data_IF_059043743411
#
_entry.id   IF_059043743411
#
_cell.length_a   1.000
_cell.length_b   1.000
_cell.length_c   1.000
_cell.angle_alpha   90.00
_cell.angle_beta   90.00
_cell.angle_gamma   90.00
#
_symmetry.space_group_name_H-M   'P 1'
#
loop_
_entity.id
_entity.type
_entity.pdbx_description
1 polymer ?
#
# COMPACT_ATOMS: atom_id res chain seq x y z
N UNK A 1 -0.48 -6.43 -16.79
CA UNK A 1 -1.14 -6.03 -15.86
C UNK A 1 -0.24 -5.03 -16.04
N UNK A 2 -1.12 -2.97 -15.95
CA UNK A 2 -0.53 -2.12 -15.93
C UNK A 2 -0.51 -1.42 -14.12
N UNK A 3 0.52 -0.95 -13.72
CA UNK A 3 0.53 0.03 -12.22
C UNK A 3 0.70 0.93 -12.02
N UNK A 4 0.06 1.92 -11.68
CA UNK A 4 0.56 3.26 -11.49
C UNK A 4 0.20 3.92 -10.21
N UNK A 5 2.19 4.28 -9.44
CA UNK A 5 1.56 4.94 -8.22
C UNK A 5 1.22 6.30 -7.98
N UNK A 6 0.22 6.65 -7.51
CA UNK A 6 -0.52 8.28 -7.77
C UNK A 6 -0.07 9.23 -6.30
N UNK A 7 0.36 8.46 -5.35
CA UNK A 7 0.57 9.02 -4.06
C UNK A 7 1.61 8.03 -3.01
N UNK A 8 1.72 8.35 -1.82
CA UNK A 8 2.57 7.66 -0.40
C UNK A 8 1.93 5.96 -1.17
N UNK A 9 0.80 5.14 -0.58
CA UNK A 9 0.43 3.97 -0.94
C UNK A 9 -0.31 3.72 -1.98
N UNK A 10 -1.20 4.52 -2.61
CA UNK A 10 -2.04 5.26 -3.45
C UNK A 10 -1.84 4.28 -4.67
N UNK A 11 -1.99 3.08 -4.90
CA UNK A 11 -2.14 2.07 -6.16
C UNK A 11 -2.90 1.80 -7.05
N UNK A 12 -2.33 2.49 -8.20
CA UNK A 12 -3.70 2.28 -9.34
C UNK A 12 -3.45 0.53 -10.15
N UNK A 13 -3.92 -0.35 -10.20
CA UNK A 13 -4.00 -1.55 -10.81
C UNK A 13 -4.93 -1.49 -11.96
N UNK A 14 -4.06 -1.96 -12.95
CA UNK A 14 -5.08 -2.49 -14.65
C UNK A 14 -4.80 -3.07 -15.17
N UNK A 15 -5.82 -4.30 -15.54
CA UNK A 15 -6.16 -5.52 -16.23
C UNK A 15 -7.34 -5.82 -16.97
N UNK A 16 -7.43 -6.02 -18.37
CA UNK A 16 -8.73 -5.71 -19.04
C UNK A 16 -9.33 -4.58 -18.66
N UNK A 17 -10.31 -4.32 -18.85
CA UNK A 17 -11.31 -3.09 -18.38
C UNK A 17 -11.85 -3.15 -17.19
N UNK A 18 -10.81 -3.94 -16.05
CA UNK A 18 -10.69 -3.64 -14.38
C UNK A 18 -9.53 -2.56 -13.92
N UNK A 19 -10.23 -2.01 -13.32
CA UNK A 19 -9.57 -1.38 -12.28
C UNK A 19 -9.54 -1.14 -11.24
N UNK A 20 -8.46 -1.48 -10.24
CA UNK A 20 -7.96 -1.47 -8.96
C UNK A 20 -7.61 -0.41 -8.35
N UNK A 21 -8.18 0.65 -7.50
CA UNK A 21 -7.75 1.98 -6.78
C UNK A 21 -7.02 1.10 -5.27
N UNK A 22 -6.36 1.25 -5.21
CA UNK A 22 -5.83 1.01 -3.44
C UNK A 22 -5.43 1.81 -2.29
N UNK A 23 -5.72 2.16 -1.22
CA UNK A 23 -5.12 3.60 0.03
C UNK A 23 -5.32 4.98 -0.83
N UNK A 24 -6.39 5.39 -1.88
CA UNK A 24 -6.78 6.58 -1.63
C UNK A 24 -6.47 7.87 -1.27
N UNK A 25 -5.15 8.25 -1.33
CA UNK A 25 -5.36 9.55 -0.81
C UNK A 25 -4.88 10.68 -2.27
N UNK A 26 -5.94 11.52 -1.98
CA UNK A 26 -6.06 12.51 -3.36
C UNK A 26 -5.75 14.04 -3.23
N UNK A 27 -5.82 14.53 -1.94
CA UNK A 27 -5.15 15.67 -1.20
C UNK A 27 -4.35 16.13 -0.71
N UNK A 28 -3.58 16.70 -0.63
CA UNK A 28 -2.48 17.13 0.29
C UNK A 28 -3.07 17.54 1.30
N UNK A 29 -2.31 17.32 2.12
CA UNK A 29 -2.06 17.51 3.75
C UNK A 29 -2.70 15.95 4.37
N UNK A 30 -1.69 15.62 5.28
CA UNK A 30 -1.84 14.83 6.32
C UNK A 30 -2.29 14.97 7.66
N UNK A 31 -3.01 14.21 8.27
CA UNK A 31 -3.16 14.56 9.92
C UNK A 31 -3.15 16.05 10.25
N UNK A 32 -4.11 16.44 10.61
CA UNK A 32 -4.23 17.72 10.81
C UNK A 32 -3.63 18.85 10.37
N UNK A 33 -3.09 18.60 8.57
CA UNK A 33 -2.57 19.89 7.99
C UNK A 33 -0.93 19.63 8.53
N UNK A 34 -0.49 18.75 9.65
CA UNK A 34 0.99 18.41 10.16
C UNK A 34 2.19 17.94 9.03
N UNK A 35 1.52 17.25 7.74
CA UNK A 35 2.07 16.36 6.87
C UNK A 35 1.55 16.70 5.48
N UNK A 36 2.77 16.76 4.82
CA UNK A 36 2.06 16.99 3.39
C UNK A 36 2.67 15.23 2.49
N UNK A 37 2.14 14.95 1.74
CA UNK A 37 2.81 13.67 1.04
C UNK A 37 4.25 14.40 0.07
N UNK A 38 5.52 13.29 0.61
CA UNK A 38 6.10 13.59 0.22
C UNK A 38 6.68 11.97 -0.71
N UNK A 39 7.09 11.97 -2.10
CA UNK A 39 6.66 12.51 -2.92
C UNK A 39 5.23 13.30 -3.34
N UNK A 40 5.03 14.53 -3.59
CA UNK A 40 3.75 15.11 -4.21
C UNK A 40 2.71 14.54 -4.92
N UNK A 41 1.66 14.25 -4.57
CA UNK A 41 0.52 13.46 -5.21
C UNK A 41 0.58 13.68 -7.14
N UNK A 42 0.66 12.94 -7.93
CA UNK A 42 0.34 12.80 -9.08
C UNK A 42 -0.48 12.05 -9.54
N UNK A 43 -1.36 12.84 -9.59
CA UNK A 43 -2.75 12.83 -9.41
C UNK A 43 -3.50 13.73 -10.85
N UNK A 44 -4.28 12.93 -11.98
CA UNK A 44 -5.30 13.74 -12.92
C UNK A 44 -6.29 13.47 -12.62
N UNK A 45 -7.69 13.52 -11.70
CA UNK A 45 -8.86 13.16 -11.29
C UNK A 45 -9.79 12.85 -12.85
N UNK A 46 -9.42 14.01 -13.97
CA UNK A 46 -9.70 13.86 -15.04
C UNK A 46 -9.75 12.52 -16.11
N UNK A 47 -8.62 12.53 -15.75
CA UNK A 47 -8.01 10.94 -16.66
C UNK A 47 -8.52 10.09 -15.54
N UNK A 48 -8.80 9.74 -14.57
CA UNK A 48 -9.08 8.61 -13.94
C UNK A 48 -9.80 7.85 -14.76
N UNK A 49 -9.60 6.39 -15.18
CA UNK A 49 -10.63 5.40 -15.25
C UNK A 49 -12.00 5.58 -14.22
N UNK A 50 -12.93 4.96 -14.64
CA UNK A 50 -13.70 3.77 -13.68
C UNK A 50 -13.24 3.35 -12.30
N UNK A 51 -13.38 3.21 -11.09
CA UNK A 51 -12.96 2.38 -10.56
C UNK A 51 -13.54 1.01 -10.39
N UNK A 52 -13.47 -0.07 -10.59
CA UNK A 52 -14.00 -1.29 -10.10
C UNK A 52 -13.80 -1.75 -8.79
N UNK A 53 -12.60 -1.37 -8.83
CA UNK A 53 -12.53 -2.04 -7.41
C UNK A 53 -11.67 -1.32 -6.19
N UNK A 54 -12.37 -0.68 -4.95
CA UNK A 54 -12.07 -0.19 -4.41
C UNK A 54 -11.06 -0.90 -2.92
N UNK A 55 -10.26 -0.49 -2.64
CA UNK A 55 -8.94 -1.34 -1.52
C UNK A 55 -8.72 -0.63 -0.45
N UNK A 56 -9.03 -1.02 0.96
CA UNK A 56 -8.83 0.38 1.41
C UNK A 56 -7.73 -1.17 2.58
N UNK A 57 -6.42 -0.85 2.91
CA UNK A 57 -5.73 -1.61 3.54
C UNK A 57 -5.99 -1.49 5.12
N UNK A 58 -5.66 -0.44 5.63
CA UNK A 58 -6.49 0.05 6.97
C UNK A 58 -6.53 1.49 7.54
N UNK A 59 -6.98 1.83 8.95
CA UNK A 59 -7.23 3.25 9.28
C UNK A 59 -6.05 3.90 9.37
N UNK A 60 -5.35 3.69 8.83
CA UNK A 60 -4.06 5.24 9.41
C UNK A 60 -4.15 6.38 8.19
N UNK A 61 -4.54 7.22 8.53
CA UNK A 61 -4.89 8.55 7.65
C UNK A 61 -4.17 8.81 6.13
N UNK A 62 -2.60 8.22 6.10
CA UNK A 62 -2.45 8.26 5.30
C UNK A 62 -2.76 6.90 3.93
N UNK A 63 -3.60 6.25 4.35
CA UNK A 63 -4.42 5.01 3.66
C UNK A 63 -6.00 5.14 3.68
N UNK A 64 -6.37 6.02 4.54
CA UNK A 64 -7.91 6.12 5.06
C UNK A 64 -8.00 7.19 5.32
N UNK A 65 -8.49 7.80 3.66
CA UNK A 65 -8.35 9.53 4.25
C UNK A 65 -9.55 10.09 3.95
N UNK A 66 -10.23 10.39 4.65
CA UNK A 66 -11.89 10.86 5.02
C UNK A 66 -12.47 11.81 3.76
N UNK A 67 -11.36 12.39 3.57
CA UNK A 67 -11.65 13.35 2.27
C UNK A 67 -11.87 13.29 1.00
N UNK A 68 -11.11 12.18 1.32
CA UNK A 68 -10.62 11.40 -0.33
C UNK A 68 -11.67 10.78 -0.59
N UNK A 69 -12.49 9.70 0.30
CA UNK A 69 -13.72 8.80 0.44
C UNK A 69 -14.76 9.79 -0.07
N UNK A 70 -14.93 10.70 1.29
CA UNK A 70 -16.30 11.76 0.68
C UNK A 70 -16.38 11.88 -0.56
N UNK A 71 -14.98 12.75 -1.38
CA UNK A 71 -15.23 13.06 -2.55
C UNK A 71 -15.43 11.80 -3.81
N UNK A 72 -14.40 10.67 -3.22
CA UNK A 72 -15.25 9.45 -4.23
C UNK A 72 -16.80 9.32 -4.34
N UNK A 73 -17.28 9.01 -3.47
CA UNK A 73 -18.42 9.11 -2.62
C UNK A 73 -19.95 9.75 -2.97
N UNK A 74 -19.32 11.06 -3.62
CA UNK A 74 -19.95 12.03 -3.74
C UNK A 74 -19.76 12.44 -5.25
N UNK A 75 -19.07 11.71 -6.11
CA UNK A 75 -18.88 11.62 -7.64
C UNK A 75 -19.36 9.99 -8.55
N UNK A 76 -20.03 10.78 -9.15
CA UNK A 76 -21.15 9.86 -10.04
C UNK A 76 -20.25 9.20 -10.82
N UNK A 77 -18.71 9.75 -11.26
CA UNK A 77 -17.87 8.94 -12.59
C UNK A 77 -17.02 8.25 -12.12
N UNK A 78 -16.53 8.08 -10.36
CA UNK A 78 -15.15 7.79 -9.92
C UNK A 78 -15.27 6.23 -10.08
N UNK A 79 -16.49 5.48 -8.92
CA UNK A 79 -16.55 4.36 -8.61
C UNK A 79 -17.50 4.16 -10.58
N UNK A 80 -17.30 2.91 -10.47
CA UNK A 80 -18.29 2.28 -10.98
C UNK A 80 -18.99 1.65 -10.45
N UNK A 81 -21.02 1.27 -11.43
CA UNK A 81 -21.91 1.23 -10.37
C UNK A 81 -22.09 -0.13 -9.58
N UNK A 82 -20.97 -0.98 -9.75
CA UNK A 82 -21.05 -2.05 -9.61
C UNK A 82 -20.13 -2.47 -8.63
N UNK A 83 -18.84 -1.51 -8.40
CA UNK A 83 -17.86 -1.48 -7.72
C UNK A 83 -17.81 -2.17 -5.99
N UNK A 84 -16.79 -2.91 -6.55
CA UNK A 84 -16.21 -3.67 -4.75
C UNK A 84 -15.53 -2.91 -4.10
N UNK A 85 -15.52 -2.67 -2.57
CA UNK A 85 -15.35 -2.24 -1.46
C UNK A 85 -14.76 -3.39 -0.97
N UNK A 86 -13.43 -3.59 -0.73
CA UNK A 86 -12.76 -4.41 0.29
C UNK A 86 -12.28 -3.46 1.29
N UNK A 87 -12.55 -4.07 2.21
CA UNK A 87 -12.15 -3.25 3.54
C UNK A 87 -11.91 -4.83 5.17
N UNK A 88 -10.88 -4.41 6.07
CA UNK A 88 -10.78 -5.22 7.02
C UNK A 88 -11.95 -5.02 7.46
N UNK A 89 -12.11 -5.86 8.71
CA UNK A 89 -12.72 -6.01 10.07
C UNK A 89 -12.58 -5.11 11.15
N UNK A 90 -12.42 -3.24 10.62
CA UNK A 90 -12.56 -2.51 11.16
C UNK A 90 -13.74 -1.50 11.61
N UNK A 91 -14.58 -1.42 12.95
CA UNK A 91 -15.54 -1.24 13.73
C UNK A 91 -15.33 0.33 12.96
N UNK A 92 -14.38 1.03 13.06
CA UNK A 92 -14.91 2.69 12.86
C UNK A 92 -14.83 2.76 11.28
N UNK A 93 -13.75 1.85 10.65
CA UNK A 93 -13.41 2.40 9.31
C UNK A 93 -14.76 1.68 8.38
N UNK A 94 -15.55 0.52 8.78
CA UNK A 94 -16.84 0.09 8.33
C UNK A 94 -18.11 1.47 8.57
N UNK A 95 -17.84 1.67 9.53
CA UNK A 95 -19.11 3.26 10.18
C UNK A 95 -18.68 4.08 9.25
N UNK A 96 -17.77 4.25 8.49
CA UNK A 96 -17.17 5.60 8.12
C UNK A 96 -17.49 5.25 6.14
N UNK A 97 -17.83 4.21 6.33
CA UNK A 97 -17.84 3.62 4.33
C UNK A 97 -19.78 4.01 4.40
N UNK A 98 -19.86 3.12 5.74
CA UNK A 98 -21.25 3.08 5.78
C UNK A 98 -22.31 4.64 5.51
N UNK A 99 -21.61 5.49 6.82
CA UNK A 99 -21.69 6.78 6.66
C UNK A 99 -21.78 7.48 5.04
N UNK A 100 -20.72 7.29 4.43
CA UNK A 100 -20.29 7.87 3.03
C UNK A 100 -21.42 6.89 2.17
N UNK A 101 -22.07 6.37 2.39
CA UNK A 101 -23.06 5.19 1.61
C UNK A 101 -22.22 4.51 0.38
N UNK A 102 -21.11 3.91 1.05
CA UNK A 102 -20.46 2.77 0.05
C UNK A 102 -21.40 1.79 -0.12
N UNK A 103 -21.66 1.21 -1.51
CA UNK A 103 -22.67 -0.20 -1.67
C UNK A 103 -20.96 -1.19 -1.52
N UNK A 104 -22.09 -2.35 -1.63
CA UNK A 104 -21.07 -3.52 -2.32
C UNK A 104 -20.04 -3.98 -0.99
N UNK A 105 -19.90 -3.47 -0.13
CA UNK A 105 -18.36 -3.18 1.12
C UNK A 105 -18.39 -4.74 1.20
N UNK A 106 -17.13 -5.72 1.14
CA UNK A 106 -17.03 -6.53 1.45
C UNK A 106 -15.65 -7.00 2.62
N UNK A 107 -15.83 -7.02 3.79
CA UNK A 107 -15.22 -7.33 4.76
C UNK A 107 -14.38 -8.30 4.45
N UNK A 108 -12.87 -8.37 4.20
CA UNK A 108 -12.03 -8.96 3.85
C UNK A 108 -12.03 -10.36 4.98
N UNK A 109 -11.30 -11.27 4.65
CA UNK A 109 -10.67 -12.44 5.66
C UNK A 109 -8.90 -13.03 5.29
N UNK A 110 -8.56 -13.40 6.07
CA UNK A 110 -7.27 -13.66 5.25
C UNK A 110 -6.91 -15.32 4.24
N UNK A 111 -6.16 -14.60 3.35
CA UNK A 111 -6.34 -15.62 2.28
C UNK A 111 -7.64 -16.06 2.09
N UNK A 112 -8.67 -15.18 1.69
CA UNK A 112 -10.30 -15.53 1.42
C UNK A 112 -10.19 -15.15 -0.21
N UNK A 113 -9.95 -15.70 -1.42
CA UNK A 113 -10.10 -15.46 -2.59
C UNK A 113 -11.40 -14.85 -3.07
N UNK A 114 -11.33 -13.38 -3.41
CA UNK A 114 -12.76 -12.87 -3.95
C UNK A 114 -12.52 -12.84 -5.63
N UNK A 115 -13.14 -13.08 -6.37
CA UNK A 115 -13.22 -13.50 -7.66
C UNK A 115 -13.97 -12.13 -8.36
N UNK A 116 -13.39 -10.90 -9.02
CA UNK A 116 -14.29 -10.08 -9.42
C UNK A 116 -13.86 -9.38 -11.19
N UNK A 117 -14.31 -9.66 -11.85
CA UNK A 117 -13.97 -8.90 -13.15
C UNK A 117 -13.08 -10.12 -13.86
N UNK A 118 -11.90 -9.19 -14.12
CA UNK A 118 -10.66 -8.97 -14.95
C UNK A 118 -9.91 -10.04 -13.79
N UNK A 119 -9.96 -9.40 -12.30
CA UNK A 119 -9.38 -10.15 -10.99
C UNK A 119 -9.75 -10.91 -10.33
N UNK A 120 -8.43 -11.83 -9.90
CA UNK A 120 -8.59 -12.40 -8.65
C UNK A 120 -7.86 -12.02 -7.11
N UNK A 121 -8.51 -11.26 -6.24
CA UNK A 121 -8.26 -10.69 -5.10
C UNK A 121 -7.95 -11.78 -4.31
N UNK A 122 -6.86 -11.28 -3.56
CA UNK A 122 -6.53 -12.52 -2.61
C UNK A 122 -5.77 -11.78 -1.16
N UNK A 123 -6.69 -11.01 -0.19
CA UNK A 123 -6.33 -10.90 1.05
C UNK A 123 -5.17 -11.54 1.83
N UNK A 124 -3.93 -10.78 2.06
CA UNK A 124 -2.76 -11.40 3.09
C UNK A 124 -2.99 -10.50 4.31
N UNK A 125 -2.78 -11.61 5.64
CA UNK A 125 -2.43 -10.95 7.20
C UNK A 125 -1.09 -10.45 7.24
N UNK A 126 -1.05 -10.24 8.36
CA UNK A 126 -0.37 -9.19 9.09
C UNK A 126 0.00 -9.40 10.21
N UNK A 127 1.09 -9.44 10.86
CA UNK A 127 1.16 -9.98 12.27
C UNK A 127 1.61 -8.84 12.88
N UNK A 128 1.47 -7.58 12.57
CA UNK A 128 1.44 -6.34 13.18
C UNK A 128 0.37 -6.57 14.61
N UNK A 129 0.37 -6.49 15.39
CA UNK A 129 -0.20 -6.71 16.90
C UNK A 129 0.16 -5.61 18.00
N UNK A 130 1.06 -4.32 17.32
CA UNK A 130 0.99 -3.58 17.68
C UNK A 130 -0.09 -2.13 17.77
N UNK A 131 -0.30 -2.43 16.20
CA UNK A 131 -1.90 -1.84 16.21
C UNK A 131 -2.87 -2.14 16.37
N UNK A 132 -3.71 -1.54 17.12
CA UNK A 132 -5.36 -2.21 17.52
C UNK A 132 -5.93 -2.04 16.46
N UNK A 133 -5.91 -2.23 15.41
CA UNK A 133 -6.80 -2.26 14.33
C UNK A 133 -5.98 -3.51 12.87
N UNK A 134 -7.18 -3.98 12.59
CA UNK A 134 -6.85 -4.52 11.30
C UNK A 134 -6.26 -4.54 10.55
N UNK A 135 -5.28 -4.71 9.93
CA UNK A 135 -5.02 -4.50 8.18
C UNK A 135 -4.47 -5.59 7.42
N UNK A 136 -4.21 -5.43 5.84
CA UNK A 136 -4.19 -6.72 5.25
C UNK A 136 -3.63 -5.59 3.54
N UNK A 137 -2.21 -6.89 3.72
CA UNK A 137 -2.07 -6.83 2.59
C UNK A 137 -2.78 -7.50 0.96
N UNK A 138 -2.54 -7.14 -0.61
CA UNK A 138 -3.39 -7.53 -0.87
C UNK A 138 -2.44 -8.40 -2.55
N UNK A 139 -2.66 -9.54 -2.75
CA UNK A 139 -2.53 -9.98 -3.75
C UNK A 139 -3.33 -9.91 -5.28
N UNK A 140 -3.14 -9.20 -6.25
CA UNK A 140 -4.28 -9.36 -7.31
C UNK A 140 -3.80 -10.01 -8.70
N UNK A 141 -4.54 -11.03 -8.89
CA UNK A 141 -3.85 -11.90 -10.41
C UNK A 141 -4.87 -11.85 -11.51
N UNK A 142 -4.83 -12.27 -12.16
CA UNK A 142 -5.46 -11.53 -13.68
C UNK A 142 -5.61 -12.89 -14.49
N UNK A 143 -5.53 -13.72 -14.31
CA UNK A 143 -5.12 -15.26 -14.47
C UNK A 143 -3.60 -15.66 -15.31
N UNK A 144 -2.75 -14.41 -15.63
CA UNK A 144 -1.80 -14.40 -16.23
C UNK A 144 -0.38 -13.88 -15.03
N UNK A 145 -0.73 -12.68 -14.72
CA UNK A 145 0.33 -12.13 -13.58
C UNK A 145 0.20 -11.89 -12.05
N UNK A 146 0.66 -11.88 -10.95
CA UNK A 146 0.40 -11.46 -9.89
C UNK A 146 1.02 -10.59 -9.45
N UNK A 147 0.42 -9.41 -8.79
CA UNK A 147 0.95 -8.74 -8.23
C UNK A 147 0.81 -8.62 -6.53
N UNK A 148 1.57 -8.58 -5.77
CA UNK A 148 1.56 -8.24 -4.48
C UNK A 148 1.87 -6.99 -4.29
N UNK A 149 0.90 -6.25 -2.87
CA UNK A 149 0.95 -5.15 -2.78
C UNK A 149 0.84 -5.38 -1.19
N UNK A 150 1.70 -4.99 -0.60
CA UNK A 150 2.23 -5.62 0.68
C UNK A 150 1.72 -4.61 1.51
N UNK A 151 1.60 -2.88 1.22
CA UNK A 151 1.18 -2.29 2.45
C UNK A 151 1.93 -2.00 3.57
N UNK A 152 1.23 -1.74 4.49
CA UNK A 152 2.02 -1.88 5.82
C UNK A 152 2.01 -3.26 6.17
N UNK A 153 2.16 -4.05 5.92
CA UNK A 153 1.84 -5.23 6.75
C UNK A 153 3.07 -5.73 7.25
N UNK A 154 3.17 -6.46 8.28
CA UNK A 154 4.44 -7.08 9.01
C UNK A 154 4.13 -8.71 8.35
N UNK A 155 4.82 -8.88 7.68
CA UNK A 155 5.04 -11.09 6.95
C UNK A 155 6.03 -11.74 7.73
N UNK A 156 5.30 -12.89 7.63
CA UNK A 156 6.70 -14.17 7.88
C UNK A 156 7.22 -14.55 6.92
N UNK A 157 7.85 -15.36 6.97
CA UNK A 157 8.23 -16.89 5.72
C UNK A 157 7.28 -17.43 5.85
N UNK A 158 6.38 -17.91 7.16
CA UNK A 158 5.55 -18.62 6.61
C UNK A 158 4.27 -18.50 5.79
N UNK A 159 3.71 -16.83 6.05
CA UNK A 159 3.13 -16.28 4.92
C UNK A 159 3.25 -16.13 3.48
N UNK A 160 4.74 -15.85 3.28
CA UNK A 160 5.38 -16.35 1.92
C UNK A 160 5.11 -17.13 1.17
N UNK A 161 5.82 -18.19 2.28
CA UNK A 161 5.70 -19.68 1.76
C UNK A 161 4.19 -19.92 1.09
N UNK A 162 2.92 -19.46 2.02
CA UNK A 162 1.57 -19.68 1.60
C UNK A 162 1.32 -18.81 0.56
N UNK A 163 1.89 -17.71 0.27
CA UNK A 163 1.61 -16.84 -0.80
C UNK A 163 2.18 -17.50 -2.36
N UNK A 164 3.28 -18.18 -2.32
CA UNK A 164 4.17 -19.00 -3.14
C UNK A 164 3.19 -20.34 -3.27
N UNK A 165 2.69 -20.88 -2.64
CA UNK A 165 1.70 -21.98 -2.76
C UNK A 165 0.65 -21.52 -3.70
N UNK A 166 0.09 -20.48 -3.72
CA UNK A 166 -1.17 -20.09 -4.24
C UNK A 166 -0.87 -19.35 -5.15
N UNK A 167 0.26 -18.79 -5.63
CA UNK A 167 -0.07 -18.04 -7.22
C UNK A 167 1.95 -18.00 -7.59
N UNK A 168 2.74 -18.66 -7.08
CA UNK A 168 4.14 -18.99 -7.28
C UNK A 168 4.55 -17.84 -6.81
N UNK A 169 5.82 -17.25 -7.25
CA UNK A 169 6.47 -16.31 -7.27
C UNK A 169 5.61 -15.31 -7.65
N UNK A 170 5.05 -14.00 -7.05
CA UNK A 170 4.58 -12.51 -7.33
C UNK A 170 5.51 -12.16 -8.64
N UNK A 171 5.19 -11.72 -9.92
CA UNK A 171 5.54 -11.21 -10.74
C UNK A 171 5.99 -9.66 -10.12
N UNK A 172 5.04 -8.70 -9.65
CA UNK A 172 5.92 -7.37 -8.97
C UNK A 172 5.45 -7.52 -7.56
N UNK A 173 6.39 -7.25 -6.41
CA UNK A 173 6.02 -6.99 -5.38
C UNK A 173 5.91 -5.38 -4.56
N UNK A 174 5.09 -4.93 -4.40
CA UNK A 174 5.34 -3.26 -3.84
C UNK A 174 5.29 -3.75 -2.38
N UNK A 175 6.58 -3.08 -1.64
CA UNK A 175 7.14 -4.14 -0.67
C UNK A 175 7.55 -2.14 0.17
N UNK A 176 6.94 -2.89 1.53
CA UNK A 176 7.44 -2.27 2.54
C UNK A 176 9.01 -1.74 2.96
N UNK A 177 9.56 -0.62 2.83
CA UNK A 177 11.17 -0.22 2.94
C UNK A 177 11.45 0.21 4.01
N UNK A 178 10.62 1.16 4.59
CA UNK A 178 11.19 2.32 5.35
C UNK A 178 10.82 2.07 6.46
N UNK A 179 12.02 1.91 7.73
CA UNK A 179 11.81 1.85 9.20
C UNK A 179 11.62 3.28 9.85
N UNK A 180 10.01 3.70 10.27
CA UNK A 180 10.08 4.72 11.14
C UNK A 180 10.88 5.07 12.95
N UNK A 181 11.53 6.12 12.52
CA UNK A 181 12.43 6.38 13.74
C UNK A 181 11.71 7.34 14.57
N UNK A 182 10.78 8.33 14.19
CA UNK A 182 9.93 8.76 14.68
C UNK A 182 9.39 8.35 16.47
N UNK A 183 9.01 7.10 16.29
CA UNK A 183 8.58 6.62 17.59
C UNK A 183 9.44 6.09 18.36
N UNK A 184 10.98 6.46 18.25
CA UNK A 184 12.31 6.25 19.08
C UNK A 184 11.57 7.88 19.77
N UNK A 185 12.67 8.91 19.00
CA UNK A 185 11.69 10.09 19.61
C UNK A 185 10.79 10.55 19.96
N UNK A 186 9.61 10.14 19.91
CA UNK A 186 8.02 10.44 20.46
C UNK A 186 8.33 9.61 21.98
N UNK A 187 8.75 8.25 21.97
CA UNK A 187 9.08 8.03 23.37
C UNK A 187 10.04 7.87 24.37
N UNK A 188 11.36 8.69 23.78
CA UNK A 188 12.25 9.12 24.48
C UNK A 188 13.19 8.17 24.24
N UNK A 189 13.03 6.99 23.24
CA UNK A 189 14.05 6.08 23.69
C UNK A 189 15.33 6.91 22.79
N UNK A 190 16.47 5.75 22.54
CA UNK A 190 17.89 5.93 21.90
C UNK A 190 17.46 6.39 20.80
N UNK A 191 17.21 7.37 19.97
CA UNK A 191 17.59 7.74 18.31
C UNK A 191 18.86 6.89 17.99
N UNK A 192 18.46 5.96 16.87
CA UNK A 192 19.76 5.22 16.00
C UNK A 192 18.58 4.09 15.05
N UNK A 193 19.10 4.41 13.80
CA UNK A 193 18.66 3.42 12.82
C UNK A 193 18.64 2.31 13.36
N UNK A 194 16.95 2.24 13.35
CA UNK A 194 16.32 0.62 13.75
C UNK A 194 16.39 -0.46 12.52
N UNK A 195 17.81 -1.05 12.87
CA UNK A 195 18.59 -2.14 12.17
C UNK A 195 17.60 -3.61 11.63
N UNK A 196 17.06 -3.51 13.00
CA UNK A 196 16.49 -4.95 13.34
C UNK A 196 14.98 -5.08 11.73
N UNK A 197 14.33 -3.71 12.09
CA UNK A 197 12.85 -3.22 11.27
C UNK A 197 13.39 -3.72 9.93
N UNK A 198 14.69 -2.31 9.77
CA UNK A 198 15.13 -2.60 8.29
C UNK A 198 15.45 -3.84 7.84
N UNK A 199 16.39 -4.74 8.72
CA UNK A 199 16.47 -6.08 7.96
C UNK A 199 15.46 -6.51 7.58
N UNK A 200 14.24 -6.74 8.41
CA UNK A 200 13.34 -7.43 8.37
C UNK A 200 13.14 -7.24 6.51
N UNK A 201 12.94 -5.81 6.85
CA UNK A 201 12.22 -5.69 4.94
C UNK A 201 12.67 -6.56 4.06
N UNK A 202 14.58 -6.33 4.00
CA UNK A 202 15.45 -7.11 3.43
C UNK A 202 15.13 -8.45 3.52
N UNK A 203 15.09 -9.24 4.67
CA UNK A 203 14.53 -10.82 4.45
C UNK A 203 13.26 -10.89 3.92
N UNK A 204 12.09 -10.22 4.27
CA UNK A 204 10.77 -10.53 3.70
C UNK A 204 10.92 -10.10 2.36
N UNK A 205 11.77 -9.53 1.42
CA UNK A 205 11.99 -9.08 -0.21
C UNK A 205 12.76 -10.60 -0.21
N UNK A 206 13.50 -10.54 0.31
CA UNK A 206 14.98 -12.05 -0.47
C UNK A 206 13.80 -13.28 -0.08
N UNK A 207 12.80 -13.42 0.76
CA UNK A 207 12.16 -14.86 1.46
C UNK A 207 11.02 -14.59 0.00
N UNK A 208 10.73 -13.24 -0.48
CA UNK A 208 8.94 -13.35 -1.30
C UNK A 208 9.85 -13.69 -2.42
N UNK A 209 11.13 -13.31 -2.80
CA UNK A 209 11.73 -13.28 -4.53
C UNK A 209 10.78 -12.77 -5.32
N UNK A 210 10.07 -12.24 -5.69
CA UNK A 210 9.53 -11.57 -6.49
C UNK A 210 9.97 -11.80 -7.75
N UNK A 211 10.12 -11.44 -9.13
CA UNK A 211 10.18 -11.28 -10.60
C UNK A 211 10.95 -9.92 -10.29
N UNK A 212 9.89 -8.62 -9.69
CA UNK A 212 10.41 -7.72 -9.51
C UNK A 212 9.89 -6.81 -8.24
N UNK A 213 10.54 -6.04 -7.86
CA UNK A 213 10.48 -5.51 -6.59
C UNK A 213 10.54 -3.88 -6.72
N UNK A 214 9.52 -3.35 -6.59
CA UNK A 214 9.59 -1.67 -5.71
C UNK A 214 9.15 -0.99 -4.57
N UNK A 215 9.98 -0.74 -4.22
CA UNK A 215 9.76 0.26 -2.68
C UNK A 215 8.06 0.79 -2.54
N UNK A 216 7.15 0.45 -1.60
CA UNK A 216 6.22 0.76 -1.48
C UNK A 216 5.98 1.30 0.09
N UNK A 217 4.81 2.15 -0.01
CA UNK A 217 4.12 2.52 2.01
C UNK A 217 5.09 3.49 2.35
N UNK A 218 5.36 4.57 1.82
CA UNK A 218 5.98 5.37 2.93
C UNK A 218 6.08 6.97 1.55
N UNK A 219 6.38 8.15 2.30
CA UNK A 219 6.56 9.42 1.59
C UNK A 219 5.15 10.05 2.33
N UNK A 220 5.92 10.57 3.45
CA UNK A 220 5.03 11.50 4.22
C UNK A 220 6.42 12.89 4.52
N UNK A 221 6.05 14.13 4.77
CA UNK A 221 7.07 15.10 5.21
C UNK A 221 6.02 15.87 6.48
N UNK A 222 7.04 16.33 7.44
CA UNK A 222 6.62 17.22 8.38
C UNK A 222 6.21 18.70 7.82
N UNK A 223 5.86 19.49 8.09
CA UNK A 223 5.29 21.14 7.37
C UNK A 223 5.46 22.23 8.75
N UNK A 224 6.03 23.43 8.46
CA UNK A 224 5.60 24.22 9.11
C UNK A 224 6.91 24.05 10.87
N UNK A 225 5.86 24.44 11.99
CA UNK A 225 6.36 24.56 13.27
C UNK A 225 7.21 22.54 13.68
N UNK A 226 6.08 21.54 12.36
CA UNK A 226 6.67 20.08 12.82
C UNK A 226 7.77 19.88 11.71
N UNK A 227 8.20 20.53 11.27
CA UNK A 227 9.16 20.18 10.15
C UNK A 227 10.71 20.17 11.10
N UNK A 228 11.21 20.09 12.07
CA UNK A 228 12.10 19.54 12.97
C UNK A 228 11.46 17.74 13.13
N UNK A 229 10.52 17.55 13.21
CA UNK A 229 10.31 15.69 13.30
C UNK A 229 11.09 15.25 12.01
N UNK A 230 11.43 15.86 10.64
CA UNK A 230 11.81 15.29 8.99
C UNK A 230 13.22 14.80 9.88
N UNK A 231 13.84 15.08 10.67
CA UNK A 231 15.19 14.94 10.82
C UNK A 231 14.83 12.91 11.92
N UNK A 232 13.72 12.60 11.47
CA UNK A 232 13.80 11.61 12.83
C UNK A 232 12.49 10.90 11.79
N UNK A 233 12.51 11.14 10.57
CA UNK A 233 11.20 10.40 9.65
C UNK A 233 11.91 10.17 9.28
N UNK A 234 11.49 8.83 8.58
CA UNK A 234 12.08 7.85 6.93
C UNK A 234 13.48 8.15 6.92
N UNK A 235 14.28 7.16 7.92
CA UNK A 235 16.15 7.40 7.52
C UNK A 235 16.72 6.89 6.59
N UNK A 236 15.56 5.92 6.07
CA UNK A 236 16.12 5.41 4.49
C UNK A 236 15.50 5.78 3.21
N UNK A 237 16.33 5.84 2.26
CA UNK A 237 15.86 6.59 1.03
C UNK A 237 15.50 4.82 -0.22
N UNK A 238 14.46 4.91 -0.93
CA UNK A 238 14.22 3.71 -1.90
C UNK A 238 15.63 3.34 -2.39
N UNK A 239 16.44 4.34 -2.95
CA UNK A 239 17.55 3.78 -3.25
C UNK A 239 18.83 3.32 -2.39
N UNK A 240 18.74 3.52 -1.09
CA UNK A 240 19.12 2.97 0.16
C UNK A 240 18.77 1.44 -0.25
N UNK A 241 18.06 1.22 0.13
CA UNK A 241 17.23 -0.05 0.31
C UNK A 241 17.21 -1.08 -1.16
N UNK A 242 17.11 -0.27 -2.26
CA UNK A 242 17.54 -1.42 -3.45
C UNK A 242 19.33 -1.85 -3.58
N UNK A 243 19.81 -0.36 -3.33
CA UNK A 243 21.10 -0.65 -3.41
C UNK A 243 21.70 -2.08 -2.04
N UNK A 244 20.88 -2.35 -0.61
CA UNK A 244 21.03 -2.59 -0.11
C UNK A 244 20.45 -4.54 -0.46
N UNK A 245 19.02 -4.07 -1.02
CA UNK A 245 18.38 -4.98 -1.45
C UNK A 245 19.53 -6.28 -2.65
N UNK A 246 20.17 -5.21 -3.49
CA UNK A 246 21.14 -6.04 -4.87
C UNK A 246 22.16 -6.56 -3.97
N UNK A 247 22.61 -6.14 -3.16
CA UNK A 247 23.53 -7.03 -2.57
C UNK A 247 23.19 -7.94 -2.04
N UNK A 248 21.83 -8.22 -1.24
CA UNK A 248 21.69 -9.08 -0.58
C UNK A 248 20.86 -10.63 -1.11
N UNK A 249 19.79 -10.28 -2.47
CA UNK A 249 19.42 -10.46 -3.21
C UNK A 249 19.93 -10.02 -5.08
N UNK A 250 21.03 -10.17 -5.39
CA UNK A 250 21.42 -9.74 -6.76
C UNK A 250 20.15 -10.33 -7.60
N UNK A 251 19.68 -11.66 -7.77
CA UNK A 251 18.99 -12.12 -8.82
C UNK A 251 17.66 -11.52 -8.56
N UNK A 252 17.49 -10.36 -7.83
CA UNK A 252 15.79 -9.64 -7.58
C UNK A 252 16.06 -8.57 -8.51
N UNK A 253 15.04 -8.09 -9.67
CA UNK A 253 15.01 -7.00 -10.14
C UNK A 253 14.01 -5.85 -9.23
N UNK A 254 14.99 -4.87 -9.15
CA UNK A 254 14.12 -3.74 -8.67
C UNK A 254 14.54 -2.32 -9.29
N UNK A 255 13.78 -1.65 -9.01
CA UNK A 255 13.79 -0.43 -9.38
C UNK A 255 12.66 0.56 -8.17
N UNK A 256 13.57 2.11 -8.35
CA UNK A 256 12.49 2.74 -7.68
C UNK A 256 11.18 3.22 -8.36
N UNK A 257 10.11 3.50 -7.48
CA UNK A 257 8.60 3.84 -8.13
C UNK A 257 8.43 4.81 -7.48
N UNK A 258 8.42 6.08 -8.01
CA UNK A 258 7.43 7.28 -7.48
C UNK A 258 6.07 7.72 -7.61
N UNK A 259 5.28 8.64 -7.45
CA UNK A 259 4.12 8.96 -8.00
C UNK A 259 4.22 9.26 -9.46
N UNK A 260 3.15 9.20 -10.33
CA UNK A 260 3.49 9.15 -11.76
C UNK A 260 4.28 7.92 -12.32
N UNK A 261 4.84 7.46 -11.66
CA UNK A 261 5.42 6.25 -12.39
C UNK A 261 4.94 4.69 -12.74
N UNK A 262 4.52 4.09 -13.88
CA UNK A 262 4.09 3.08 -14.08
C UNK A 262 4.94 2.08 -14.93
N UNK A 263 4.31 0.74 -13.93
CA UNK A 263 5.06 -0.23 -14.23
C UNK A 263 3.99 -1.13 -15.42
N UNK A 264 4.45 -1.99 -16.53
CA UNK A 264 3.71 -3.20 -17.18
C UNK A 264 4.26 -4.15 -16.86
N UNK A 265 3.62 -5.11 -16.64
CA UNK A 265 4.09 -6.54 -16.09
C UNK A 265 3.53 -7.48 -17.19
N UNK A 266 3.96 -8.12 -17.90
CA UNK A 266 3.60 -9.36 -18.73
C UNK A 266 4.21 -10.58 -18.35
#
# INVERSE_FOLDING_TARGET
>A
MKTTLLSHACLLVQSGNTTLLSDPVFFDYLWEECNVPCPSIVLDLKKMPPIDVLNISHRHQDHFDIRTLSYIAASDSILAPDALVLAPRDEILLEVLKELRFKNVNVVEDFKTIDFKDFILTPTPSLNQQDYFPEHGLLVHDGSVTIWNQVDTIVSPDIIKYIHRLYGQPDMAHMRYLPLLEGCFSFHNQIELPMEEYSSFLKVAGACRPKFVVPGSAGFRYRDEFDFLNQYSFPTTQEQFLRDLNKFCPEINSSSFYPGDVATIT
#
